data_IF_897778057250
#
_entry.id   IF_897778057250
#
_cell.length_a   1.000
_cell.length_b   1.000
_cell.length_c   1.000
_cell.angle_alpha   90.00
_cell.angle_beta   90.00
_cell.angle_gamma   90.00
#
_symmetry.space_group_name_H-M   'P 1'
#
loop_
_entity.id
_entity.type
_entity.pdbx_description
1 polymer ?
#
# COMPACT_ATOMS: atom_id res chain seq x y z
N UNK A 1 -6.12 -0.67 -0.45
CA UNK A 1 -5.33 -0.86 -1.12
C UNK A 1 -5.70 -0.51 -2.36
N UNK A 2 -5.10 0.09 -3.30
CA UNK A 2 -6.13 0.34 -4.96
C UNK A 2 -5.03 -0.21 -5.73
N UNK A 3 -5.41 -1.35 -6.69
CA UNK A 3 -4.74 -1.97 -7.71
C UNK A 3 -5.21 -1.37 -8.61
N UNK A 4 -4.00 -1.06 -9.75
CA UNK A 4 -4.29 0.06 -11.48
C UNK A 4 -3.89 -1.37 -12.09
N UNK A 5 -4.30 -0.47 -13.52
CA UNK A 5 -4.31 -1.14 -14.85
C UNK A 5 -4.49 -2.49 -14.79
N UNK A 6 -5.62 -3.02 -13.81
CA UNK A 6 -6.30 -4.49 -14.21
C UNK A 6 -6.68 -4.55 -15.65
N UNK A 7 -6.79 -3.44 -16.38
CA UNK A 7 -6.53 -3.73 -18.18
C UNK A 7 -6.06 -4.43 -18.40
N UNK A 8 -4.59 -4.28 -18.01
CA UNK A 8 -3.62 -5.12 -18.63
C UNK A 8 -3.59 -6.74 -17.96
N UNK A 9 -3.33 -6.94 -16.64
CA UNK A 9 -3.49 -8.32 -16.49
C UNK A 9 -4.69 -9.10 -16.43
N UNK A 10 -6.08 -8.47 -16.37
CA UNK A 10 -7.12 -8.94 -15.86
C UNK A 10 -7.41 -8.68 -14.56
N UNK A 11 -8.57 -8.90 -14.17
CA UNK A 11 -8.96 -9.00 -12.25
C UNK A 11 -8.97 -10.46 -11.92
N UNK A 12 -8.89 -11.43 -12.67
CA UNK A 12 -8.59 -12.88 -12.21
C UNK A 12 -7.12 -12.92 -11.87
N UNK A 13 -6.29 -12.47 -12.15
CA UNK A 13 -4.68 -12.52 -12.29
C UNK A 13 -4.66 -11.18 -11.10
N UNK A 14 -4.91 -10.32 -11.00
CA UNK A 14 -5.09 -9.22 -10.13
C UNK A 14 -5.65 -9.76 -8.72
N UNK A 15 -6.33 -10.76 -8.69
CA UNK A 15 -7.05 -11.13 -7.29
C UNK A 15 -6.37 -12.31 -6.96
N UNK A 16 -5.38 -13.22 -7.84
CA UNK A 16 -4.69 -14.09 -7.12
C UNK A 16 -3.22 -13.65 -6.24
N UNK A 17 -2.75 -12.02 -6.98
CA UNK A 17 -1.79 -11.85 -6.36
C UNK A 17 -2.11 -11.21 -4.93
N UNK A 18 -2.91 -9.58 -5.11
CA UNK A 18 -3.42 -9.23 -4.15
C UNK A 18 -4.82 -9.49 -3.08
N UNK A 19 -5.28 -10.58 -3.72
CA UNK A 19 -6.68 -11.00 -2.43
C UNK A 19 -6.22 -12.04 -1.65
N UNK A 20 -4.87 -12.13 -1.23
CA UNK A 20 -4.30 -12.25 0.26
C UNK A 20 -4.49 -10.93 1.12
N UNK A 21 -4.62 -9.78 0.60
CA UNK A 21 -5.06 -8.84 1.40
C UNK A 21 -6.19 -8.52 1.69
N UNK A 22 -7.19 -9.32 0.60
CA UNK A 22 -8.42 -9.10 1.41
C UNK A 22 -8.64 -10.02 2.40
N UNK A 23 -8.30 -11.33 2.43
CA UNK A 23 -8.19 -12.16 3.54
C UNK A 23 -7.95 -12.16 4.82
N UNK A 24 -6.91 -11.15 4.91
CA UNK A 24 -6.39 -11.04 6.18
C UNK A 24 -6.88 -9.44 6.47
N UNK A 25 -8.19 -8.79 5.94
CA UNK A 25 -9.24 -8.02 6.72
C UNK A 25 -8.58 -5.97 5.80
N UNK A 26 -7.84 -6.39 4.87
CA UNK A 26 -7.59 -4.82 4.27
C UNK A 26 -8.28 -5.09 3.01
N UNK A 27 -9.45 -4.06 3.13
CA UNK A 27 -10.28 -3.30 1.93
C UNK A 27 -9.21 -3.09 0.88
N UNK A 28 -9.24 -3.98 -0.43
CA UNK A 28 -8.68 -3.70 -2.07
C UNK A 28 -9.27 -3.43 -2.63
N UNK A 29 -9.20 -2.36 -3.69
CA UNK A 29 -10.14 -2.14 -5.32
C UNK A 29 -9.25 -2.20 -6.06
N UNK A 30 -9.84 -2.93 -7.06
CA UNK A 30 -9.24 -2.93 -8.58
C UNK A 30 -9.67 -2.15 -9.22
N UNK A 31 -9.05 -1.30 -10.17
CA UNK A 31 -8.79 -0.55 -10.76
C UNK A 31 -8.45 -0.09 -12.34
N UNK A 32 -8.75 0.63 -13.17
CA UNK A 32 -8.38 0.82 -14.30
C UNK A 32 -8.55 2.25 -14.93
N UNK A 33 -7.58 2.91 -14.53
CA UNK A 33 -7.57 4.39 -14.83
C UNK A 33 -8.18 4.83 -16.43
N UNK A 34 -7.56 3.67 -17.11
CA UNK A 34 -7.60 4.19 -18.94
C UNK A 34 -9.04 3.75 -18.83
N UNK A 35 -9.75 2.71 -18.49
CA UNK A 35 -11.15 1.85 -18.82
C UNK A 35 -12.12 2.41 -18.12
N UNK A 36 -12.02 3.31 -16.79
CA UNK A 36 -12.67 3.42 -15.85
C UNK A 36 -13.30 2.48 -14.70
N UNK A 37 -12.56 1.40 -14.77
CA UNK A 37 -13.16 -0.12 -14.17
C UNK A 37 -12.67 0.47 -12.52
N UNK A 38 -13.48 0.23 -11.32
CA UNK A 38 -13.38 0.43 -10.04
C UNK A 38 -13.41 2.04 -9.34
N UNK A 39 -13.76 2.70 -10.45
CA UNK A 39 -13.37 5.03 -9.85
C UNK A 39 -14.52 5.09 -9.37
N UNK A 40 -15.89 4.21 -9.58
CA UNK A 40 -16.80 4.63 -8.43
C UNK A 40 -16.74 4.04 -7.47
N UNK A 41 -16.19 2.84 -7.11
CA UNK A 41 -16.32 2.56 -5.84
C UNK A 41 -14.83 3.20 -5.04
N UNK A 42 -13.80 3.67 -5.68
CA UNK A 42 -13.11 4.09 -5.08
C UNK A 42 -13.42 5.85 -4.86
N UNK A 43 -14.21 6.45 -5.99
CA UNK A 43 -14.84 7.65 -5.61
C UNK A 43 -15.46 7.55 -3.84
N UNK A 44 -16.66 6.44 -4.07
CA UNK A 44 -17.15 6.50 -2.80
C UNK A 44 -16.11 6.21 -1.40
N UNK A 45 -15.27 5.12 -1.68
CA UNK A 45 -14.56 4.99 -0.83
C UNK A 45 -13.67 6.34 -0.45
N UNK A 46 -13.84 7.00 -0.59
CA UNK A 46 -12.57 8.46 -0.76
C UNK A 46 -14.05 9.57 0.03
N UNK A 47 -15.06 9.29 -0.53
CA UNK A 47 -15.68 10.90 0.09
C UNK A 47 -16.12 10.98 1.47
N UNK A 48 -15.33 12.03 1.50
CA UNK A 48 -15.19 12.86 3.33
C UNK A 48 -13.90 12.22 3.71
N UNK A 49 -13.27 12.34 2.97
CA UNK A 49 -12.03 12.07 3.50
C UNK A 49 -10.96 12.72 3.50
N UNK A 50 -9.37 12.53 3.91
CA UNK A 50 -9.06 13.38 3.66
C UNK A 50 -7.52 11.82 3.44
N UNK A 51 -7.74 12.04 2.15
CA UNK A 51 -6.70 10.56 1.83
C UNK A 51 -5.37 10.95 0.83
N UNK A 52 -4.00 10.28 1.44
CA UNK A 52 -2.65 10.50 0.50
C UNK A 52 -2.40 9.28 0.59
N UNK A 53 -2.08 9.72 -1.40
CA UNK A 53 -2.02 8.39 -2.26
C UNK A 53 -0.32 8.37 -2.77
N UNK A 54 -0.10 6.77 -2.41
CA UNK A 54 1.33 6.71 -2.22
C UNK A 54 1.56 5.20 -3.44
N UNK A 55 2.66 5.56 -3.49
CA UNK A 55 3.35 3.67 -4.40
C UNK A 55 4.30 4.53 -4.93
N UNK A 56 4.77 3.51 -6.03
CA UNK A 56 6.48 3.60 -6.70
C UNK A 56 5.84 4.60 -8.34
N UNK A 57 6.79 4.83 -8.28
CA UNK A 57 6.81 5.51 -9.89
C UNK A 57 6.34 4.78 -10.82
N UNK A 58 4.86 5.19 -11.73
CA UNK A 58 4.72 4.33 -13.03
C UNK A 58 3.16 3.83 -13.11
N UNK A 59 2.87 3.60 -11.44
CA UNK A 59 1.48 2.63 -10.64
C UNK A 59 0.50 3.56 -11.29
N UNK A 60 0.34 4.66 -11.91
CA UNK A 60 -0.21 5.46 -12.19
C UNK A 60 -1.37 6.61 -11.29
N UNK A 61 -1.06 6.49 -10.13
CA UNK A 61 -1.55 7.83 -9.13
C UNK A 61 -2.14 9.39 -9.41
N UNK A 62 -1.32 9.49 -10.69
CA UNK A 62 -2.03 10.80 -11.48
C UNK A 62 -2.92 10.38 -12.04
N UNK A 63 -2.69 9.33 -12.78
CA UNK A 63 -3.68 8.73 -13.85
C UNK A 63 -5.31 8.53 -13.20
N UNK A 64 -5.09 8.15 -12.12
CA UNK A 64 -6.00 7.76 -11.17
C UNK A 64 -6.76 9.22 -10.71
N UNK A 65 -5.70 9.81 -10.25
CA UNK A 65 -6.60 11.39 -9.86
C UNK A 65 -7.06 12.05 -10.97
N UNK A 66 -6.64 11.97 -12.20
CA UNK A 66 -7.13 12.57 -13.74
C UNK A 66 -8.31 11.93 -13.72
N UNK A 67 -8.60 10.89 -13.44
CA UNK A 67 -9.79 9.64 -13.70
C UNK A 67 -11.20 10.31 -12.88
N UNK A 68 -10.72 10.50 -11.52
CA UNK A 68 -11.45 11.00 -10.46
C UNK A 68 -11.80 12.46 -11.06
N UNK A 69 -11.34 13.61 -11.36
CA UNK A 69 -11.28 14.99 -11.32
C UNK A 69 -10.63 15.27 -12.45
N UNK A 70 -11.42 14.97 -13.73
CA UNK A 70 -10.58 15.56 -15.08
C UNK A 70 -9.90 16.69 -15.35
N UNK A 71 -10.31 17.76 -14.40
CA UNK A 71 -9.80 19.24 -14.22
C UNK A 71 -8.84 19.30 -14.01
N UNK A 72 -8.18 18.55 -13.00
CA UNK A 72 -6.81 18.43 -12.60
C UNK A 72 -5.66 18.62 -13.63
N UNK A 73 -6.31 18.07 -14.50
CA UNK A 73 -4.87 17.66 -15.60
C UNK A 73 -3.58 17.27 -14.74
N UNK A 74 -3.52 16.70 -14.14
CA UNK A 74 -2.44 16.11 -13.57
C UNK A 74 -1.46 15.40 -14.61
N UNK A 75 0.06 16.28 -14.67
CA UNK A 75 0.64 15.14 -15.57
C UNK A 75 0.95 13.76 -15.49
N UNK A 76 0.57 13.18 -16.82
CA UNK A 76 1.00 11.43 -16.63
C UNK A 76 2.14 11.19 -17.34
N UNK A 77 2.94 9.87 -17.00
CA UNK A 77 4.06 9.43 -17.42
C UNK A 77 5.57 9.75 -16.59
N UNK A 78 6.52 9.54 -17.17
CA UNK A 78 7.95 9.78 -16.24
C UNK A 78 9.01 10.84 -16.92
N UNK A 79 7.53 11.72 -17.36
CA UNK A 79 8.07 12.99 -18.21
C UNK A 79 8.64 13.88 -17.47
N UNK A 80 8.60 14.05 -16.04
CA UNK A 80 9.64 14.59 -15.28
C UNK A 80 11.05 14.37 -15.70
N UNK A 81 11.42 14.23 -17.00
CA UNK A 81 12.70 14.39 -16.93
C UNK A 81 13.59 15.98 -16.79
N UNK A 82 14.04 15.83 -15.75
CA UNK A 82 15.51 16.48 -16.04
C UNK A 82 15.68 17.48 -16.48
N UNK A 83 14.58 18.88 -16.96
CA UNK A 83 15.25 19.86 -17.65
C UNK A 83 15.86 20.67 -16.52
N UNK A 84 17.36 20.30 -16.91
CA UNK A 84 18.52 21.47 -16.55
C UNK A 84 18.89 22.28 -15.38
N UNK A 85 19.91 21.81 -14.67
CA UNK A 85 20.70 22.48 -13.61
C UNK A 85 20.35 23.22 -12.63
N UNK A 86 20.12 22.75 -11.58
CA UNK A 86 20.45 23.75 -10.22
C UNK A 86 19.23 24.08 -9.33
N UNK A 87 19.53 23.93 -8.27
CA UNK A 87 18.95 24.54 -6.86
C UNK A 87 17.25 23.97 -6.88
N UNK A 88 16.73 23.28 -6.18
CA UNK A 88 15.78 22.49 -5.46
C UNK A 88 14.55 23.08 -6.44
N UNK A 89 14.14 21.59 -7.45
CA UNK A 89 12.96 20.96 -7.96
C UNK A 89 12.00 20.80 -6.90
N UNK A 90 10.82 21.69 -6.76
CA UNK A 90 9.65 21.66 -5.57
C UNK A 90 9.13 20.09 -5.69
N UNK A 91 9.49 19.58 -4.43
CA UNK A 91 9.33 18.10 -3.83
C UNK A 91 7.66 18.34 -3.11
N UNK A 92 6.92 18.95 -3.31
CA UNK A 92 5.86 18.97 -2.31
C UNK A 92 4.80 18.63 -2.86
N UNK A 93 4.27 17.73 -1.67
CA UNK A 93 3.08 17.13 -1.38
C UNK A 93 1.58 18.10 -2.27
N UNK A 94 0.97 17.58 -2.86
CA UNK A 94 -0.14 18.65 -3.46
C UNK A 94 -1.33 18.07 -3.17
N UNK A 95 -2.08 19.50 -2.28
CA UNK A 95 -3.76 18.58 -1.87
C UNK A 95 -4.81 19.80 -2.77
N UNK A 96 -5.48 18.22 -3.45
CA UNK A 96 -6.76 18.34 -3.99
C UNK A 96 -7.71 18.15 -3.54
N UNK A 97 -9.03 19.28 -3.60
CA UNK A 97 -10.10 19.13 -3.30
C UNK A 97 -10.54 18.83 -4.09
N UNK A 98 -11.72 17.76 -3.49
CA UNK A 98 -12.50 17.08 -4.92
C UNK A 98 -13.72 17.37 -4.91
N UNK A 99 -14.48 17.01 -6.62
CA UNK A 99 -15.79 17.60 -6.42
C UNK A 99 -16.94 17.60 -5.78
N UNK A 100 -16.78 16.48 -5.01
CA UNK A 100 -17.50 15.39 -4.20
C UNK A 100 -17.31 15.28 -3.28
N UNK A 101 -18.39 14.93 -2.08
CA UNK A 101 -18.32 14.81 -0.44
C UNK A 101 -17.83 16.57 -0.22
N UNK A 102 -18.16 17.05 1.32
CA UNK A 102 -17.82 18.25 1.33
C UNK A 102 -16.24 18.37 2.11
N UNK A 103 -16.12 16.99 2.99
CA UNK A 103 -14.75 17.23 3.21
C UNK A 103 -13.46 16.27 2.47
N UNK A 104 -13.83 16.29 1.03
CA UNK A 104 -13.14 15.11 0.14
C UNK A 104 -11.47 15.72 0.15
N UNK A 105 -10.69 14.98 0.09
CA UNK A 105 -8.75 15.67 -0.27
C UNK A 105 -8.27 14.47 -0.75
N UNK A 106 -7.37 15.14 -1.58
CA UNK A 106 -6.54 14.08 -1.87
C UNK A 106 -5.13 14.58 -2.09
N UNK A 107 -4.50 14.33 -1.35
CA UNK A 107 -2.93 14.06 -1.49
C UNK A 107 -2.15 13.62 -2.41
N UNK A 108 -1.81 14.23 -3.30
CA UNK A 108 -0.54 13.54 -4.42
C UNK A 108 0.73 14.06 -4.02
N UNK A 109 1.50 12.67 -3.45
CA UNK A 109 2.76 12.37 -3.53
C UNK A 109 3.90 12.01 -4.40
N UNK A 110 5.13 12.63 -4.25
CA UNK A 110 6.23 12.19 -5.34
C UNK A 110 6.00 10.79 -4.72
N UNK A 111 6.03 9.85 -6.10
CA UNK A 111 6.46 8.73 -6.09
C UNK A 111 7.54 8.23 -4.86
N UNK A 112 7.30 7.00 -4.06
CA UNK A 112 8.56 6.54 -3.02
C UNK A 112 8.88 6.08 -3.82
N UNK A 113 10.39 6.16 -3.94
CA UNK A 113 11.23 5.32 -4.46
C UNK A 113 12.13 3.92 -3.31
N UNK A 114 12.46 4.59 -2.47
CA UNK A 114 12.54 3.29 -0.72
C UNK A 114 11.94 3.82 -0.19
N UNK A 115 11.02 2.87 0.55
CA UNK A 115 10.42 2.83 1.67
C UNK A 115 11.41 2.28 2.97
N UNK A 116 11.62 3.59 3.63
CA UNK A 116 12.66 2.98 5.16
C UNK A 116 11.55 2.78 6.30
N UNK A 117 11.80 1.65 7.00
CA UNK A 117 11.23 1.45 8.07
C UNK A 117 12.02 2.99 9.15
N UNK A 118 11.55 3.94 8.99
CA UNK A 118 12.27 5.02 10.19
C UNK A 118 11.41 4.59 11.39
N UNK A 119 12.08 4.47 12.69
CA UNK A 119 11.87 4.69 13.36
C UNK A 119 10.60 3.76 13.98
N UNK A 120 10.99 2.37 13.69
CA UNK A 120 10.38 0.68 14.43
C UNK A 120 10.70 0.18 14.72
N UNK A 121 10.58 0.37 16.67
CA UNK A 121 11.31 -0.60 17.29
C UNK A 121 11.24 -2.02 16.42
N UNK A 122 12.02 -2.94 16.55
CA UNK A 122 11.74 -4.52 16.15
C UNK A 122 10.96 -5.04 16.89
N UNK A 123 10.92 -4.97 18.46
CA UNK A 123 9.28 -5.20 18.90
C UNK A 123 8.14 -4.86 18.51
N UNK A 124 7.86 -3.61 17.81
CA UNK A 124 6.43 -2.91 17.88
C UNK A 124 6.69 -3.91 16.15
N UNK A 125 7.45 -3.87 15.11
CA UNK A 125 7.31 -4.86 13.72
C UNK A 125 6.33 -5.87 13.60
N UNK A 126 6.07 -6.54 15.05
CA UNK A 126 4.92 -7.42 14.77
C UNK A 126 3.61 -6.81 15.03
N UNK A 127 3.44 -5.92 15.19
CA UNK A 127 1.66 -5.53 15.58
C UNK A 127 1.41 -4.62 14.08
N UNK A 128 2.54 -4.72 13.37
CA UNK A 128 2.08 -3.96 11.97
C UNK A 128 1.48 -4.92 11.17
N UNK A 129 1.72 -6.31 11.56
CA UNK A 129 1.41 -7.34 10.56
C UNK A 129 -0.07 -7.78 11.25
N UNK A 130 -1.49 -7.65 10.72
CA UNK A 130 -2.43 -7.96 11.21
C UNK A 130 -2.64 -9.03 11.18
N UNK A 131 -2.42 -9.80 10.86
CA UNK A 131 -2.41 -11.53 10.16
C UNK A 131 -2.06 -12.53 11.73
N UNK A 132 -0.62 -11.70 12.42
CA UNK A 132 -0.22 -12.16 13.36
C UNK A 132 -0.70 -12.10 14.62
N UNK A 133 -1.56 -10.82 15.06
CA UNK A 133 -2.37 -10.35 16.11
C UNK A 133 -2.99 -11.22 16.74
N UNK A 134 -3.71 -12.33 16.41
CA UNK A 134 -4.26 -13.27 17.26
C UNK A 134 -3.49 -14.63 17.97
N UNK A 135 -2.16 -14.47 17.42
CA UNK A 135 -1.15 -15.14 17.51
C UNK A 135 -0.28 -14.90 19.00
N UNK A 136 0.10 -13.53 18.72
CA UNK A 136 1.24 -12.60 19.62
C UNK A 136 0.76 -13.41 21.04
N UNK A 137 -0.20 -13.11 21.54
CA UNK A 137 -0.31 -13.74 23.10
C UNK A 137 -0.16 -15.22 23.45
N UNK A 138 0.08 -16.19 22.51
CA UNK A 138 0.42 -17.55 22.30
C UNK A 138 1.39 -18.22 22.06
N UNK A 139 2.28 -17.02 21.89
CA UNK A 139 3.55 -17.23 22.17
C UNK A 139 4.63 -17.81 23.82
N UNK A 140 5.32 -19.05 23.98
CA UNK A 140 5.43 -19.60 25.14
C UNK A 140 6.70 -18.13 25.65
N UNK A 141 7.42 -17.20 24.99
CA UNK A 141 7.96 -16.23 25.62
C UNK A 141 7.95 -14.54 25.43
N UNK A 142 7.80 -14.09 26.31
CA UNK A 142 7.17 -12.46 26.21
C UNK A 142 7.61 -11.58 25.11
N UNK A 143 9.13 -11.99 24.91
CA UNK A 143 9.81 -10.88 24.02
C UNK A 143 10.11 -11.88 22.75
N UNK A 144 9.10 -12.84 22.20
CA UNK A 144 9.28 -13.84 20.83
C UNK A 144 9.42 -12.27 19.46
N UNK A 145 10.50 -12.40 19.17
CA UNK A 145 10.98 -11.94 17.95
C UNK A 145 10.05 -12.77 16.15
N UNK A 146 9.58 -13.82 16.89
CA UNK A 146 8.55 -14.98 16.04
C UNK A 146 9.61 -15.31 14.74
N UNK A 147 11.36 -15.44 14.94
CA UNK A 147 12.25 -15.60 14.03
C UNK A 147 12.40 -17.18 13.96
N UNK A 148 13.08 -17.21 15.43
CA UNK A 148 14.07 -18.41 15.61
C UNK A 148 13.59 -18.75 17.37
N UNK A 149 12.97 -18.46 17.75
CA UNK A 149 12.14 -18.85 19.62
C UNK A 149 11.55 -20.29 18.83
N UNK A 150 11.89 -21.32 19.66
CA UNK A 150 11.65 -22.22 20.21
C UNK A 150 9.86 -22.04 20.16
N UNK A 151 9.32 -22.97 20.35
CA UNK A 151 7.61 -23.08 20.59
C UNK A 151 7.00 -21.76 20.25
N UNK A 152 7.56 -20.79 19.27
CA UNK A 152 6.81 -19.48 18.92
C UNK A 152 5.32 -20.09 17.95
N UNK A 153 4.11 -19.39 18.97
CA UNK A 153 2.91 -19.17 17.84
C UNK A 153 2.64 -18.83 16.67
N UNK A 154 3.24 -18.01 16.14
CA UNK A 154 3.25 -17.14 14.73
C UNK A 154 4.05 -18.27 14.59
N UNK A 155 4.88 -18.67 14.29
CA UNK A 155 5.54 -19.82 13.39
C UNK A 155 5.03 -21.00 13.14
N UNK A 156 4.33 -21.14 14.33
CA UNK A 156 3.42 -22.55 14.11
C UNK A 156 2.13 -22.55 13.20
N UNK A 157 1.24 -21.09 13.67
CA UNK A 157 0.19 -21.01 12.02
C UNK A 157 0.82 -20.41 11.10
N UNK A 158 1.85 -20.15 10.75
CA UNK A 158 2.55 -20.63 8.96
C UNK A 158 2.63 -22.05 9.15
N UNK A 159 3.21 -22.61 10.00
CA UNK A 159 3.16 -24.00 9.09
C UNK A 159 1.53 -24.94 9.24
N UNK A 160 0.58 -24.48 9.84
CA UNK A 160 -0.59 -24.64 9.51
C UNK A 160 -1.47 -23.88 8.44
N UNK A 161 -0.69 -22.95 8.16
CA UNK A 161 -1.49 -21.89 6.36
C UNK A 161 -1.85 -20.72 7.34
N UNK A 162 -2.13 -20.85 8.57
CA UNK A 162 -3.28 -19.34 9.13
C UNK A 162 -2.39 -17.98 8.95
N UNK A 163 -1.20 -18.03 8.96
CA UNK A 163 -0.52 -17.04 8.64
C UNK A 163 0.21 -17.41 7.15
N UNK A 164 0.09 -16.58 6.29
CA UNK A 164 0.67 -16.82 4.41
C UNK A 164 2.05 -16.50 4.43
N UNK A 165 2.73 -17.43 4.23
CA UNK A 165 4.18 -17.91 4.10
C UNK A 165 5.20 -16.65 3.34
N UNK A 166 4.27 -15.87 2.66
CA UNK A 166 5.17 -14.76 1.89
C UNK A 166 4.85 -13.73 2.85
N UNK A 167 3.95 -13.41 3.76
CA UNK A 167 3.60 -12.59 4.33
C UNK A 167 4.58 -12.80 5.65
N UNK A 168 4.45 -13.80 6.07
CA UNK A 168 5.81 -14.39 7.16
C UNK A 168 7.67 -14.05 6.70
N UNK A 169 7.38 -14.20 5.53
CA UNK A 169 8.92 -13.87 5.34
C UNK A 169 9.13 -12.19 4.52
N UNK A 170 8.11 -12.08 4.56
CA UNK A 170 8.58 -9.90 4.19
C UNK A 170 8.57 -9.69 5.52
N UNK A 171 8.00 -10.13 6.54
CA UNK A 171 8.53 -9.78 8.39
C UNK A 171 9.53 -10.15 8.59
N UNK A 172 10.49 -11.24 8.05
CA UNK A 172 11.73 -11.80 9.09
C UNK A 172 12.49 -10.82 7.89
N UNK A 173 12.68 -10.12 6.48
CA UNK A 173 13.50 -9.30 5.54
C UNK A 173 12.99 -8.02 6.66
N UNK A 174 12.14 -8.11 6.66
CA UNK A 174 11.95 -6.13 7.50
C UNK A 174 12.76 -6.25 9.04
N UNK A 175 12.20 -7.35 9.56
CA UNK A 175 12.86 -7.67 10.83
C UNK A 175 14.67 -7.55 11.12
N UNK A 176 15.31 -8.40 9.94
CA UNK A 176 16.79 -8.41 9.91
C UNK A 176 17.41 -7.05 9.22
N UNK A 177 16.54 -6.28 8.08
CA UNK A 177 16.33 -4.98 7.72
C UNK A 177 17.19 -5.28 5.84
N UNK A 178 16.58 -6.43 5.43
CA UNK A 178 16.91 -7.02 4.65
C UNK A 178 16.10 -6.16 3.63
N UNK A 179 16.28 -5.60 2.39
CA UNK A 179 15.72 -4.94 1.32
C UNK A 179 15.60 -5.99 -0.07
#
# INVERSE_FOLDING_TARGET
ICVNKVDLTGLDAAKRIFGLYETIGYEVIYTSAEEGQGIDALRDLLTDRVTVVTGPSGVGKSSLINRIDPRLSLQVGDLRDFQQKGKHTTRAAQLFRMPFGEKTYIADTPGIRELGLYDIDPIDLQFYFVEMQEFLHDCRYSGCTHDHEPECAVRAAVERGEINAERYESYIKLLHGEE
#
